data_IF_266954885200
#
_entry.id   IF_266954885200
#
_cell.length_a   1.000
_cell.length_b   1.000
_cell.length_c   1.000
_cell.angle_alpha   90.00
_cell.angle_beta   90.00
_cell.angle_gamma   90.00
#
_symmetry.space_group_name_H-M   'P 1'
#
loop_
_entity.id
_entity.type
_entity.pdbx_description
1 polymer ?
#
# COMPACT_ATOMS: atom_id res chain seq x y z
N UNK A 1 -9.41 32.82 -2.58
CA UNK A 1 -8.53 32.57 -4.08
C UNK A 1 -9.00 31.03 -4.46
N UNK A 2 -9.00 30.45 -5.35
CA UNK A 2 -9.45 29.48 -5.74
C UNK A 2 -8.89 29.03 -7.01
N UNK A 3 -7.40 28.50 -6.54
CA UNK A 3 -7.07 27.96 -7.06
C UNK A 3 -7.04 26.93 -8.17
N UNK A 4 -6.90 26.91 -9.62
CA UNK A 4 -6.72 25.90 -10.31
C UNK A 4 -5.15 25.73 -10.82
N UNK A 5 -5.07 23.71 -10.84
CA UNK A 5 -4.04 23.75 -10.98
C UNK A 5 -4.12 22.38 -12.24
N UNK A 6 -3.34 22.82 -12.91
CA UNK A 6 -3.27 21.86 -14.29
C UNK A 6 -1.97 20.73 -13.92
N UNK A 7 -2.41 19.11 -14.03
CA UNK A 7 -1.48 18.22 -14.14
C UNK A 7 -1.59 17.34 -15.12
N UNK A 8 -0.37 17.18 -15.79
CA UNK A 8 -0.43 16.68 -17.06
C UNK A 8 0.77 15.85 -17.29
N UNK A 9 -0.19 14.18 -17.33
CA UNK A 9 0.85 13.19 -17.46
C UNK A 9 1.21 12.78 -19.03
N UNK A 10 2.06 11.58 -19.71
CA UNK A 10 2.43 11.79 -20.64
C UNK A 10 3.58 10.72 -20.79
N UNK A 11 3.29 9.65 -21.30
CA UNK A 11 3.83 8.14 -21.94
C UNK A 11 4.03 8.15 -23.46
N UNK A 12 5.31 7.41 -23.84
CA UNK A 12 5.29 6.93 -25.12
C UNK A 12 6.28 5.76 -24.77
N UNK A 13 6.11 4.61 -25.47
CA UNK A 13 6.52 3.45 -25.37
C UNK A 13 6.36 2.70 -26.70
N UNK A 14 7.43 2.19 -27.03
CA UNK A 14 7.37 1.06 -27.96
C UNK A 14 7.74 -0.53 -27.26
N UNK A 15 6.63 -1.13 -28.06
CA UNK A 15 6.13 -2.70 -27.40
C UNK A 15 6.82 -3.40 -28.81
N UNK A 16 8.52 -3.99 -28.54
CA UNK A 16 9.25 -5.40 -29.34
C UNK A 16 8.87 -6.47 -28.62
N UNK A 17 8.56 -7.63 -29.95
CA UNK A 17 8.69 -8.52 -29.71
C UNK A 17 9.25 -9.55 -30.89
N UNK A 18 9.98 -10.61 -30.64
CA UNK A 18 10.52 -11.28 -31.66
C UNK A 18 9.75 -11.91 -32.50
N UNK A 19 8.43 -12.60 -32.07
CA UNK A 19 6.95 -12.95 -32.46
C UNK A 19 5.69 -12.82 -31.92
N UNK A 20 5.10 -11.82 -32.55
CA UNK A 20 3.71 -11.19 -31.98
C UNK A 20 3.56 -10.40 -32.12
N UNK A 21 2.65 -9.59 -31.85
CA UNK A 21 2.17 -8.38 -31.84
C UNK A 21 2.57 -7.12 -30.88
N UNK A 22 3.42 -6.46 -31.90
CA UNK A 22 3.80 -5.23 -30.73
C UNK A 22 3.49 -3.53 -31.22
N UNK A 23 4.32 -2.62 -31.51
CA UNK A 23 3.86 -1.07 -31.67
C UNK A 23 4.34 -0.49 -30.89
N UNK A 24 3.94 1.28 -30.96
CA UNK A 24 3.87 2.04 -30.46
C UNK A 24 2.84 2.89 -29.86
N UNK A 25 2.76 3.51 -28.21
CA UNK A 25 1.96 3.59 -27.66
C UNK A 25 2.57 5.19 -27.57
N UNK A 26 1.25 6.06 -27.48
CA UNK A 26 1.37 6.98 -27.01
C UNK A 26 0.22 7.59 -26.34
N UNK A 27 0.38 7.75 -25.07
CA UNK A 27 -0.50 8.10 -23.42
C UNK A 27 -0.58 9.71 -23.20
N UNK A 28 -1.44 9.97 -23.14
CA UNK A 28 -1.59 11.66 -22.98
C UNK A 28 -2.68 12.11 -22.23
N UNK A 29 -2.50 12.44 -20.94
CA UNK A 29 -3.35 13.01 -19.63
C UNK A 29 -3.64 14.10 -19.10
N UNK A 30 -3.91 14.98 -19.96
CA UNK A 30 -3.91 16.79 -18.89
C UNK A 30 -5.30 16.56 -18.25
N UNK A 31 -5.28 16.79 -16.98
CA UNK A 31 -6.30 16.69 -15.74
C UNK A 31 -5.97 18.31 -14.88
N UNK A 32 -7.30 18.73 -15.00
CA UNK A 32 -7.59 20.01 -14.09
C UNK A 32 -7.86 19.86 -12.40
N UNK A 33 -7.76 20.15 -11.25
CA UNK A 33 -8.07 20.26 -10.36
C UNK A 33 -8.08 21.81 -9.75
N UNK A 34 -9.32 21.56 -8.51
CA UNK A 34 -9.50 22.54 -7.89
C UNK A 34 -9.84 22.48 -6.54
N UNK A 35 -9.65 23.04 -5.38
CA UNK A 35 -10.67 22.98 -4.52
C UNK A 35 -12.09 23.57 -4.58
N UNK A 36 -13.20 23.11 -4.24
CA UNK A 36 -14.49 23.82 -4.05
C UNK A 36 -14.91 24.40 -2.89
N UNK A 37 -14.71 25.68 -2.70
CA UNK A 37 -15.09 26.43 -1.41
C UNK A 37 -16.45 26.80 -0.93
N UNK A 38 -17.00 25.33 -0.26
CA UNK A 38 -18.31 25.48 -0.04
C UNK A 38 -18.58 25.81 1.41
N UNK A 39 -17.49 26.25 2.14
CA UNK A 39 -17.76 27.18 3.39
C UNK A 39 -16.60 26.80 4.20
N UNK A 40 -16.51 27.22 5.63
CA UNK A 40 -15.56 27.32 6.37
C UNK A 40 -15.74 25.53 7.17
N UNK A 41 -16.59 24.48 6.81
CA UNK A 41 -17.02 22.99 7.74
C UNK A 41 -16.97 22.17 6.53
N UNK A 42 -16.33 22.37 5.81
CA UNK A 42 -16.17 21.48 4.03
C UNK A 42 -15.34 21.52 3.54
N UNK A 43 -14.56 20.37 3.03
CA UNK A 43 -13.39 20.25 2.49
C UNK A 43 -13.69 19.29 1.42
N UNK A 44 -13.92 20.44 -0.27
CA UNK A 44 -14.50 19.35 -1.30
C UNK A 44 -13.12 20.12 -1.94
N UNK A 45 -12.96 19.33 -3.43
CA UNK A 45 -12.49 19.32 -4.48
C UNK A 45 -13.12 18.03 -5.64
N UNK A 46 -12.67 19.13 -6.86
CA UNK A 46 -13.20 18.51 -7.82
C UNK A 46 -11.85 18.44 -8.74
N UNK A 47 -11.55 17.23 -9.53
CA UNK A 47 -10.63 17.03 -10.58
C UNK A 47 -11.23 16.68 -11.89
N UNK A 48 -10.87 16.91 -13.12
CA UNK A 48 -11.74 16.58 -14.65
C UNK A 48 -10.46 16.53 -15.48
N UNK A 49 -10.89 15.44 -16.20
CA UNK A 49 -9.22 14.76 -17.10
C UNK A 49 -9.78 14.30 -18.41
N UNK A 50 -8.99 14.20 -19.39
CA UNK A 50 -9.20 13.85 -20.40
C UNK A 50 -8.24 12.92 -20.88
N UNK A 51 -8.11 11.48 -21.30
CA UNK A 51 -6.90 10.39 -21.21
C UNK A 51 -7.38 10.25 -22.67
N UNK A 52 -6.33 10.65 -23.63
CA UNK A 52 -6.29 10.22 -25.52
C UNK A 52 -4.96 9.32 -25.45
N UNK A 53 -5.31 7.85 -26.16
CA UNK A 53 -4.22 7.14 -26.02
C UNK A 53 -4.02 6.36 -27.06
N UNK A 54 -2.82 6.48 -27.75
CA UNK A 54 -2.87 6.55 -29.73
C UNK A 54 -2.12 5.25 -29.67
N UNK A 55 -2.22 3.86 -30.60
CA UNK A 55 -1.43 2.77 -31.30
C UNK A 55 -1.29 3.08 -31.86
N UNK A 56 0.27 2.50 -32.69
CA UNK A 56 0.48 2.08 -33.77
C UNK A 56 0.90 0.61 -33.67
N UNK A 57 0.30 -0.05 -34.13
CA UNK A 57 0.27 -1.78 -33.84
C UNK A 57 0.78 -2.28 -35.20
N UNK A 58 1.86 -2.67 -35.05
CA UNK A 58 2.80 -3.89 -36.12
C UNK A 58 2.68 -5.33 -35.20
N UNK A 59 2.94 -6.09 -36.37
CA UNK A 59 3.05 -7.78 -36.13
C UNK A 59 4.54 -8.05 -36.53
N UNK A 60 5.16 -8.65 -35.83
CA UNK A 60 7.00 -9.54 -36.04
C UNK A 60 6.67 -11.06 -36.06
N UNK A 61 7.72 -11.29 -36.49
CA UNK A 61 7.63 -12.72 -37.67
C UNK A 61 6.38 -13.54 -37.29
N UNK A 62 5.57 -14.58 -36.81
CA UNK A 62 4.42 -15.14 -37.13
C UNK A 62 3.43 -14.02 -36.37
N UNK A 63 3.40 -13.25 -36.06
CA UNK A 63 2.03 -12.54 -35.63
C UNK A 63 0.81 -12.36 -36.18
N UNK A 64 -0.26 -11.95 -35.42
CA UNK A 64 -1.04 -12.14 -36.35
C UNK A 64 -2.70 -10.89 -36.04
N UNK A 65 -2.27 -10.05 -36.23
CA UNK A 65 -3.12 -8.92 -35.69
C UNK A 65 -4.53 -8.53 -36.85
N UNK A 66 -5.68 -8.81 -36.17
CA UNK A 66 -7.08 -8.47 -37.05
C UNK A 66 -7.66 -7.48 -36.61
N UNK A 67 -7.48 -6.76 -36.93
CA UNK A 67 -7.95 -4.82 -36.78
C UNK A 67 -6.83 -4.56 -37.84
N UNK A 68 -7.69 -3.10 -37.34
CA UNK A 68 -6.77 -1.95 -37.78
C UNK A 68 -5.30 -1.87 -37.35
N UNK A 69 -3.66 -1.37 -37.96
CA UNK A 69 -2.06 -0.81 -37.56
C UNK A 69 -2.80 0.30 -36.59
N UNK A 70 -3.80 1.25 -36.66
CA UNK A 70 -3.81 2.18 -36.10
C UNK A 70 -5.25 2.68 -35.28
N UNK A 71 -5.08 2.55 -33.76
CA UNK A 71 -6.24 2.82 -33.43
C UNK A 71 -5.92 3.64 -31.97
N UNK A 72 -6.67 4.04 -31.29
CA UNK A 72 -6.92 5.25 -30.50
C UNK A 72 -8.39 4.95 -29.42
N UNK A 73 -8.04 5.47 -28.34
CA UNK A 73 -9.15 5.73 -27.25
C UNK A 73 -9.08 7.09 -26.73
N UNK A 74 -10.15 7.70 -26.65
CA UNK A 74 -10.28 9.10 -25.94
C UNK A 74 -11.23 8.70 -24.28
N UNK A 75 -11.05 9.06 -23.36
CA UNK A 75 -11.76 8.48 -21.87
C UNK A 75 -12.07 10.04 -21.55
N UNK A 76 -13.26 10.26 -21.09
CA UNK A 76 -13.33 11.59 -20.00
C UNK A 76 -13.12 10.72 -18.69
N UNK A 77 -12.45 11.80 -17.64
CA UNK A 77 -12.20 11.43 -16.28
C UNK A 77 -12.82 12.39 -15.03
N UNK A 78 -13.39 12.10 -14.30
CA UNK A 78 -13.98 13.12 -13.28
C UNK A 78 -13.82 12.30 -11.68
N UNK A 79 -13.81 13.21 -11.30
CA UNK A 79 -13.46 12.76 -9.50
C UNK A 79 -13.71 13.90 -8.81
N UNK A 80 -14.76 13.51 -7.50
CA UNK A 80 -14.96 14.91 -6.67
C UNK A 80 -15.14 14.35 -5.32
N UNK A 81 -14.43 15.21 -4.61
CA UNK A 81 -14.52 14.04 -3.03
C UNK A 81 -15.15 15.82 -2.20
N UNK A 82 -15.84 15.20 -1.13
CA UNK A 82 -16.83 16.06 0.05
C UNK A 82 -16.19 16.01 1.47
N UNK A 83 -15.82 16.30 2.44
CA UNK A 83 -15.61 15.86 3.88
C UNK A 83 -15.78 17.35 4.34
N UNK A 84 -15.61 16.77 5.88
CA UNK A 84 -15.32 17.60 7.07
C UNK A 84 -15.09 16.51 8.20
N UNK A 85 -13.90 17.90 8.59
CA UNK A 85 -13.52 16.97 9.49
C UNK A 85 -13.97 17.79 11.05
N UNK A 86 -14.26 17.19 11.91
CA UNK A 86 -14.85 17.25 12.75
C UNK A 86 -13.42 16.56 14.64
N UNK A 87 -13.22 17.85 15.59
CA UNK A 87 -12.13 17.53 16.39
C UNK A 87 -12.29 17.72 17.42
N UNK A 88 -12.10 16.94 18.54
CA UNK A 88 -12.47 16.49 19.83
C UNK A 88 -11.16 16.64 20.99
N UNK A 89 -10.82 17.27 21.70
CA UNK A 89 -9.65 16.99 22.89
C UNK A 89 -10.20 16.20 23.93
N UNK A 90 -9.48 15.22 24.47
CA UNK A 90 -10.08 14.69 25.73
C UNK A 90 -8.90 14.57 26.84
N UNK A 91 -9.07 15.48 27.71
CA UNK A 91 -7.88 15.47 29.06
C UNK A 91 -7.57 14.74 29.51
N UNK A 92 -6.42 14.23 29.85
CA UNK A 92 -6.39 12.84 30.84
C UNK A 92 -5.79 14.07 32.26
N UNK A 93 -5.71 14.79 32.39
CA UNK A 93 -5.67 15.58 33.75
C UNK A 93 -6.40 16.99 33.88
N UNK A 94 -7.08 17.27 35.13
CA UNK A 94 -7.68 18.42 34.88
C UNK A 94 -6.95 19.26 34.70
N UNK A 95 -5.73 20.19 34.61
CA UNK A 95 -4.92 21.06 34.15
C UNK A 95 -4.80 21.24 32.39
N UNK A 96 -5.32 20.38 32.17
CA UNK A 96 -5.09 20.22 30.38
C UNK A 96 -3.91 19.87 29.85
N UNK A 97 -3.14 19.43 30.24
CA UNK A 97 -1.39 19.56 29.95
C UNK A 97 -1.10 18.02 29.09
N UNK A 98 -1.81 16.98 29.31
CA UNK A 98 -1.83 15.93 28.75
C UNK A 98 -3.22 15.22 28.21
N UNK A 99 -3.14 14.93 26.98
CA UNK A 99 -4.24 14.39 26.40
C UNK A 99 -4.52 13.18 25.13
N UNK A 100 -5.83 13.21 24.82
CA UNK A 100 -6.16 12.63 23.24
C UNK A 100 -6.86 13.37 22.21
N UNK A 101 -6.30 13.89 20.97
CA UNK A 101 -7.08 14.56 20.20
C UNK A 101 -7.54 13.36 19.70
N UNK A 102 -8.90 13.33 19.00
CA UNK A 102 -9.51 12.54 18.18
C UNK A 102 -10.06 13.66 17.05
N UNK A 103 -9.34 13.35 16.18
CA UNK A 103 -10.01 13.46 14.73
C UNK A 103 -11.53 12.35 14.01
N UNK A 104 -12.43 13.17 13.57
CA UNK A 104 -12.97 12.05 12.81
C UNK A 104 -13.44 12.84 11.61
N UNK A 105 -13.09 12.16 10.07
CA UNK A 105 -13.56 13.07 8.96
C UNK A 105 -14.28 11.89 8.20
N UNK A 106 -15.61 12.29 8.32
CA UNK A 106 -16.74 11.51 6.76
C UNK A 106 -16.56 12.03 5.43
N UNK A 107 -16.09 11.74 4.60
CA UNK A 107 -15.85 12.04 3.18
C UNK A 107 -17.10 11.08 2.35
N UNK A 108 -17.80 11.79 0.96
CA UNK A 108 -18.05 11.32 -0.19
C UNK A 108 -16.96 11.56 -0.81
N UNK A 109 -17.04 10.51 -1.88
CA UNK A 109 -16.44 10.31 -3.22
C UNK A 109 -17.49 9.95 -4.45
N UNK A 110 -16.86 10.98 -5.42
CA UNK A 110 -17.43 10.37 -7.00
C UNK A 110 -16.55 10.34 -7.82
N UNK A 111 -16.24 9.00 -8.66
CA UNK A 111 -15.47 8.68 -9.08
C UNK A 111 -16.46 8.19 -10.88
N UNK A 112 -15.94 8.93 -11.75
CA UNK A 112 -16.17 8.31 -12.93
C UNK A 112 -15.33 8.83 -14.18
N UNK A 113 -15.32 6.91 -14.84
CA UNK A 113 -14.58 7.14 -16.21
C UNK A 113 -15.87 7.10 -17.17
N UNK A 114 -15.49 7.33 -18.48
CA UNK A 114 -16.25 6.98 -19.46
C UNK A 114 -16.32 5.99 -19.95
N UNK A 115 -17.44 5.16 -20.55
CA UNK A 115 -17.14 3.76 -21.21
C UNK A 115 -16.91 4.16 -22.08
N UNK A 116 -16.36 2.98 -23.01
CA UNK A 116 -15.88 3.34 -23.79
C UNK A 116 -15.50 1.63 -24.80
N UNK A 117 -15.84 1.77 -25.68
CA UNK A 117 -14.98 0.10 -26.17
C UNK A 117 -13.96 -0.15 -26.68
N UNK A 118 -13.59 -1.04 -25.47
CA UNK A 118 -11.58 -1.70 -25.56
C UNK A 118 -11.55 -2.72 -26.48
N UNK A 119 -12.65 -3.50 -26.83
CA UNK A 119 -11.97 -4.91 -27.62
C UNK A 119 -11.18 -4.72 -28.15
N UNK A 120 -11.20 -4.15 -29.51
CA UNK A 120 -10.29 -4.13 -30.48
C UNK A 120 -9.02 -3.18 -30.59
N UNK A 121 -8.52 -3.13 -28.53
CA UNK A 121 -7.30 -2.62 -28.60
C UNK A 121 -6.12 -3.75 -28.33
N UNK A 122 -4.98 -3.50 -28.52
CA UNK A 122 -4.00 -4.47 -28.20
C UNK A 122 -3.42 -4.46 -26.41
N UNK A 123 -3.44 -5.21 -26.10
CA UNK A 123 -2.66 -5.52 -24.89
C UNK A 123 -1.68 -5.73 -24.55
N UNK A 124 -0.61 -4.78 -24.29
CA UNK A 124 0.62 -4.82 -23.94
C UNK A 124 1.12 -4.74 -22.05
N UNK A 125 0.26 -3.45 -21.72
CA UNK A 125 0.14 -3.48 -20.44
C UNK A 125 -1.15 -2.82 -19.70
N UNK A 126 -0.75 -2.70 -18.45
CA UNK A 126 -2.23 -2.20 -17.50
C UNK A 126 -2.66 -0.95 -17.83
N UNK A 127 -2.00 -0.25 -18.89
CA UNK A 127 -2.70 1.32 -19.65
C UNK A 127 -3.93 0.92 -20.65
N UNK A 128 -3.54 -0.60 -21.16
CA UNK A 128 -4.65 -0.44 -22.38
C UNK A 128 -5.83 -1.08 -22.15
N UNK A 129 -6.35 -1.38 -21.06
CA UNK A 129 -7.19 -1.44 -20.23
C UNK A 129 -7.91 -0.30 -18.87
N UNK A 130 -8.66 0.02 -18.81
CA UNK A 130 -9.13 1.30 -18.29
C UNK A 130 -10.50 1.02 -18.32
N UNK A 131 -11.57 0.67 -17.09
CA UNK A 131 -12.44 0.12 -16.98
C UNK A 131 -13.51 1.51 -16.63
N UNK A 132 -14.62 1.06 -17.30
CA UNK A 132 -15.48 2.07 -17.36
C UNK A 132 -15.92 1.76 -15.06
N UNK A 133 -15.90 3.44 -14.84
CA UNK A 133 -16.10 3.21 -13.59
C UNK A 133 -17.10 4.59 -13.51
N UNK A 134 -18.39 4.55 -12.64
CA UNK A 134 -19.45 5.37 -11.97
C UNK A 134 -19.97 4.83 -10.43
N UNK A 135 -19.43 5.20 -9.92
CA UNK A 135 -19.51 4.87 -8.25
C UNK A 135 -19.25 6.13 -7.27
N UNK A 136 -19.62 5.77 -6.33
CA UNK A 136 -19.80 6.73 -5.12
C UNK A 136 -19.44 5.84 -3.81
N UNK A 137 -18.36 6.60 -3.40
CA UNK A 137 -17.12 6.02 -2.26
C UNK A 137 -17.61 7.06 -1.07
N UNK A 138 -17.79 6.08 0.14
CA UNK A 138 -18.04 6.82 1.27
C UNK A 138 -17.26 5.92 2.43
N UNK A 139 -16.99 7.03 3.49
CA UNK A 139 -16.30 6.36 4.36
C UNK A 139 -16.09 7.08 5.48
N UNK A 140 -15.50 6.69 7.12
CA UNK A 140 -15.12 7.89 7.45
C UNK A 140 -13.37 7.38 7.83
N UNK A 141 -12.58 8.33 8.37
CA UNK A 141 -10.80 8.57 8.80
C UNK A 141 -10.95 8.79 9.99
N UNK A 142 -10.67 8.04 11.22
CA UNK A 142 -10.24 8.26 12.40
C UNK A 142 -8.82 8.64 12.70
N UNK A 143 -8.58 9.38 13.24
CA UNK A 143 -6.90 9.38 13.70
C UNK A 143 -7.60 9.64 15.81
N UNK A 144 -6.00 9.10 16.08
CA UNK A 144 -6.01 9.76 17.23
C UNK A 144 -4.67 9.56 17.62
N UNK A 145 -4.29 11.10 18.54
CA UNK A 145 -3.06 11.69 19.01
C UNK A 145 -3.18 11.72 20.22
N UNK A 146 -1.84 11.79 21.02
CA UNK A 146 -1.73 11.73 22.08
C UNK A 146 -0.72 13.18 22.23
N UNK A 147 -1.44 14.32 23.05
CA UNK A 147 -0.42 15.32 23.37
C UNK A 147 -0.41 15.73 25.18
N UNK A 148 0.63 16.46 24.89
CA UNK A 148 1.26 16.42 26.18
C UNK A 148 2.63 17.26 26.49
N UNK A 149 3.56 17.53 27.34
CA UNK A 149 4.66 18.66 27.31
C UNK A 149 5.17 17.40 28.06
N UNK A 150 6.46 17.78 27.39
CA UNK A 150 7.91 17.06 27.89
C UNK A 150 8.33 17.56 29.22
N UNK A 151 9.86 17.01 29.84
CA UNK A 151 10.13 17.51 31.09
C UNK A 151 10.67 18.81 30.91
N UNK A 152 10.93 19.34 29.92
CA UNK A 152 11.06 20.70 29.69
C UNK A 152 9.75 21.78 29.30
N UNK A 153 9.09 21.63 29.37
CA UNK A 153 7.63 22.45 29.51
C UNK A 153 7.47 22.31 27.55
N UNK A 154 8.28 21.59 27.25
CA UNK A 154 7.89 21.47 25.32
C UNK A 154 6.52 20.59 25.11
N UNK A 155 5.51 21.56 23.99
CA UNK A 155 4.50 20.48 23.70
C UNK A 155 5.39 19.35 22.49
N UNK A 156 4.40 18.10 23.32
CA UNK A 156 4.70 16.79 22.06
C UNK A 156 2.97 16.35 21.68
N UNK A 157 3.33 15.76 20.71
CA UNK A 157 2.36 15.07 19.90
C UNK A 157 2.92 13.85 19.06
N UNK A 158 2.10 12.94 19.61
CA UNK A 158 2.37 11.35 19.12
C UNK A 158 1.87 10.36 18.95
N UNK A 159 1.82 10.02 17.35
CA UNK A 159 0.53 9.15 17.10
C UNK A 159 0.46 8.23 17.95
N UNK A 160 -1.01 7.64 17.81
CA UNK A 160 -1.74 6.57 19.17
C UNK A 160 -1.87 5.00 17.92
N UNK A 161 -2.84 6.01 16.34
CA UNK A 161 -3.25 5.18 16.08
C UNK A 161 -4.24 5.60 14.74
N UNK A 162 -5.05 5.00 13.23
CA UNK A 162 -5.50 5.40 13.03
C UNK A 162 -7.17 4.13 12.46
N UNK A 163 -8.44 4.58 11.88
CA UNK A 163 -8.99 3.42 11.86
C UNK A 163 -9.87 4.12 10.81
N UNK A 164 -9.54 3.31 9.32
CA UNK A 164 -10.08 3.81 8.12
C UNK A 164 -11.00 2.73 8.13
N UNK A 165 -12.78 3.66 7.53
CA UNK A 165 -13.80 2.74 6.94
C UNK A 165 -14.39 3.35 5.68
N UNK A 166 -14.61 2.56 4.93
CA UNK A 166 -14.72 2.75 3.83
C UNK A 166 -15.39 1.54 2.79
N UNK A 167 -16.58 2.25 2.21
CA UNK A 167 -17.25 1.16 0.95
C UNK A 167 -17.75 2.05 -0.09
N UNK A 168 -17.82 1.55 -1.35
CA UNK A 168 -18.29 1.75 -2.84
C UNK A 168 -19.77 1.29 -3.56
N UNK A 169 -20.33 2.20 -3.81
CA UNK A 169 -21.70 1.65 -4.53
C UNK A 169 -21.37 2.41 -5.84
N UNK A 170 -21.16 1.37 -6.40
CA UNK A 170 -21.59 1.33 -8.25
C UNK A 170 -22.80 1.62 -8.57
N UNK A 171 -22.75 2.33 -9.77
CA UNK A 171 -24.13 3.43 -9.98
C UNK A 171 -24.13 2.32 -11.40
N UNK A 172 -23.39 1.80 -11.68
CA UNK A 172 -23.25 1.13 -12.99
C UNK A 172 -24.72 -0.21 -13.33
N UNK A 173 -25.29 -0.39 -15.01
CA UNK A 173 -26.45 -1.23 -14.65
C UNK A 173 -26.14 -2.10 -14.77
N UNK A 174 -24.68 -3.01 -15.34
CA UNK A 174 -23.83 -4.43 -15.14
C UNK A 174 -23.83 -4.87 -13.61
N UNK A 175 -23.70 -4.15 -12.61
CA UNK A 175 -23.64 -4.49 -11.28
C UNK A 175 -24.53 -4.35 -10.46
N UNK A 176 -25.58 -4.15 -11.28
CA UNK A 176 -27.04 -3.73 -10.34
C UNK A 176 -27.38 -4.66 -9.09
N UNK A 177 -27.00 -6.62 -9.60
CA UNK A 177 -27.33 -7.04 -8.78
C UNK A 177 -26.26 -7.07 -7.18
N UNK A 178 -24.79 -6.73 -7.55
CA UNK A 178 -24.21 -6.63 -6.55
C UNK A 178 -23.44 -5.47 -6.49
N UNK A 179 -23.87 -3.93 -6.31
CA UNK A 179 -23.69 -2.83 -6.23
C UNK A 179 -22.75 -2.23 -5.44
N UNK A 180 -22.35 -3.11 -4.28
CA UNK A 180 -21.72 -2.82 -3.00
C UNK A 180 -20.25 -3.41 -3.40
N UNK A 181 -19.00 -2.20 -3.04
CA UNK A 181 -17.85 -3.46 -3.01
C UNK A 181 -17.74 -3.32 -1.45
N UNK A 182 -16.59 -4.76 -1.48
CA UNK A 182 -15.83 -5.04 -0.03
C UNK A 182 -16.05 -3.65 0.76
N UNK A 183 -16.38 -4.11 2.10
CA UNK A 183 -15.66 -2.75 3.02
C UNK A 183 -14.02 -2.99 3.44
N UNK A 184 -13.88 -1.90 2.92
CA UNK A 184 -12.57 -1.62 3.42
C UNK A 184 -11.98 -1.05 4.79
N UNK A 185 -11.39 -2.25 5.62
CA UNK A 185 -10.75 -1.59 6.89
C UNK A 185 -9.70 -1.25 7.22
N UNK A 186 -8.93 -0.12 7.31
CA UNK A 186 -7.32 -0.57 7.72
C UNK A 186 -7.32 0.29 9.19
N UNK A 187 -6.44 -0.45 10.06
CA UNK A 187 -6.21 -0.15 11.74
C UNK A 187 -4.87 0.01 11.75
N UNK A 188 -4.39 1.67 12.37
CA UNK A 188 -3.15 1.48 12.77
C UNK A 188 -2.98 1.61 14.35
N UNK A 189 -2.49 0.62 14.94
CA UNK A 189 -2.50 1.10 16.40
C UNK A 189 -0.85 1.04 16.80
N UNK A 190 -0.66 2.11 17.48
CA UNK A 190 0.53 2.45 18.48
C UNK A 190 0.99 1.83 19.51
N UNK A 191 0.31 0.90 20.19
CA UNK A 191 -0.03 1.12 21.95
C UNK A 191 1.25 1.39 22.81
N UNK A 192 2.71 1.45 22.62
CA UNK A 192 3.65 1.55 22.98
C UNK A 192 4.82 2.15 21.63
N UNK A 193 5.58 3.02 21.97
CA UNK A 193 6.54 3.67 21.02
C UNK A 193 7.27 2.94 20.90
N UNK A 194 7.03 1.72 20.99
CA UNK A 194 8.52 1.01 20.51
C UNK A 194 7.49 -0.23 19.94
N UNK A 195 5.95 -0.37 20.06
CA UNK A 195 5.06 -1.83 19.06
C UNK A 195 4.16 -0.80 18.55
N UNK A 196 4.04 -1.32 17.30
CA UNK A 196 2.79 -1.76 15.96
C UNK A 196 2.20 -2.37 15.52
N UNK A 197 0.95 -2.62 15.45
CA UNK A 197 -0.23 -3.10 14.77
C UNK A 197 -0.46 -2.59 13.72
N UNK A 198 -0.87 -3.54 12.51
CA UNK A 198 -1.40 -2.66 11.14
C UNK A 198 -2.37 -3.99 10.60
N UNK A 199 -3.39 -3.64 10.80
CA UNK A 199 -4.35 -4.68 10.24
C UNK A 199 -4.71 -4.09 9.16
N UNK A 200 -5.21 -4.69 7.87
CA UNK A 200 -6.07 -4.39 6.83
C UNK A 200 -6.90 -5.20 6.39
N UNK A 201 -8.21 -5.14 5.73
CA UNK A 201 -8.92 -5.74 5.15
C UNK A 201 -10.21 -5.46 4.59
N UNK A 202 -10.38 -6.51 3.07
CA UNK A 202 -11.59 -6.11 2.55
C UNK A 202 -11.98 -7.58 2.94
N UNK A 203 -13.79 -7.43 3.51
CA UNK A 203 -14.75 -7.93 3.66
C UNK A 203 -15.84 -7.67 2.68
N UNK A 204 -15.90 -9.22 1.53
CA UNK A 204 -16.83 -8.97 0.91
C UNK A 204 -18.49 -9.09 1.58
N UNK A 205 -19.44 -8.18 1.28
CA UNK A 205 -20.63 -7.79 2.02
C UNK A 205 -21.86 -9.11 1.04
N UNK A 206 -21.65 -9.81 0.37
CA UNK A 206 -22.39 -10.82 -0.50
C UNK A 206 -22.02 -12.43 -0.14
N UNK A 207 -21.14 -13.09 0.80
CA UNK A 207 -20.84 -13.88 1.27
C UNK A 207 -19.56 -14.53 1.56
N UNK A 208 -18.59 -14.25 0.88
CA UNK A 208 -17.32 -14.72 0.35
C UNK A 208 -16.24 -14.55 1.37
N UNK A 209 -16.76 -13.51 2.39
CA UNK A 209 -16.05 -14.14 3.45
C UNK A 209 -15.11 -12.46 3.40
N UNK A 210 -13.91 -13.07 3.70
CA UNK A 210 -12.41 -12.28 3.87
C UNK A 210 -12.04 -12.33 2.42
N UNK A 211 -12.21 -11.56 1.70
CA UNK A 211 -11.42 -11.47 0.21
C UNK A 211 -9.77 -11.51 0.32
N UNK A 212 -9.57 -10.10 1.29
CA UNK A 212 -8.21 -10.26 1.69
C UNK A 212 -8.10 -9.68 3.38
N UNK A 213 -7.18 -9.84 3.65
CA UNK A 213 -6.84 -9.55 5.13
C UNK A 213 -5.13 -9.38 5.60
N UNK A 214 -4.47 -8.87 6.34
CA UNK A 214 -3.21 -8.92 6.66
C UNK A 214 -3.16 -8.13 8.26
N UNK A 215 -2.36 -9.22 8.58
CA UNK A 215 -1.75 -8.32 10.30
C UNK A 215 -0.34 -8.46 10.33
N UNK A 216 -0.07 -6.86 10.69
CA UNK A 216 1.37 -7.05 10.85
C UNK A 216 1.66 -6.36 12.19
N UNK A 217 2.84 -7.43 13.10
CA UNK A 217 3.00 -6.99 14.31
C UNK A 217 4.68 -6.71 14.29
N UNK A 218 4.79 -5.56 14.53
CA UNK A 218 5.95 -4.96 14.45
C UNK A 218 6.44 -4.35 16.45
N UNK A 219 7.89 -4.87 17.01
CA UNK A 219 8.40 -4.41 17.88
C UNK A 219 9.70 -4.00 17.94
N UNK A 220 10.03 -3.24 18.26
CA UNK A 220 11.57 -3.01 18.46
C UNK A 220 12.20 -2.20 19.96
N UNK A 221 13.35 -2.86 20.44
CA UNK A 221 13.61 -1.60 21.83
C UNK A 221 15.10 -1.51 22.23
N UNK A 222 15.37 -0.46 22.46
CA UNK A 222 16.81 0.19 22.68
C UNK A 222 17.49 -0.67 23.05
N UNK A 223 17.60 -2.13 23.07
CA UNK A 223 18.42 -3.10 23.31
C UNK A 223 19.04 -3.75 21.74
N UNK A 224 18.13 -3.34 21.17
CA UNK A 224 18.48 -4.10 19.53
C UNK A 224 17.53 -5.63 19.55
N UNK A 225 16.83 -6.03 20.76
CA UNK A 225 15.30 -6.85 20.46
C UNK A 225 14.52 -6.42 19.42
N UNK A 226 14.39 -7.23 18.31
CA UNK A 226 12.82 -6.86 17.47
C UNK A 226 12.46 -8.49 17.18
N UNK A 227 10.98 -7.96 16.85
CA UNK A 227 10.57 -9.23 16.44
C UNK A 227 9.29 -8.80 15.66
N UNK A 228 9.17 -9.13 14.52
CA UNK A 228 8.15 -8.65 13.08
C UNK A 228 7.19 -10.06 13.15
N UNK A 229 5.98 -9.85 13.01
CA UNK A 229 4.71 -10.84 12.54
C UNK A 229 4.19 -10.54 11.51
N UNK A 230 4.11 -10.72 10.39
CA UNK A 230 3.58 -10.76 9.27
C UNK A 230 2.81 -11.82 8.86
N UNK A 231 1.29 -11.56 8.71
CA UNK A 231 0.23 -12.89 8.33
C UNK A 231 -0.33 -12.10 7.39
N UNK A 232 -0.25 -12.91 5.96
CA UNK A 232 -1.23 -12.62 4.88
C UNK A 232 -2.09 -13.98 4.48
N UNK A 233 -3.92 -13.12 4.04
CA UNK A 233 -4.49 -13.92 3.70
C UNK A 233 -4.53 -13.05 2.38
N UNK A 234 -5.56 -13.80 0.99
CA UNK A 234 -5.38 -13.04 0.02
C UNK A 234 -6.16 -14.22 -0.89
N UNK A 235 -7.38 -13.98 -1.43
CA UNK A 235 -8.06 -15.28 -2.16
C UNK A 235 -7.81 -14.77 -3.58
N UNK A 236 -7.24 -13.68 -4.39
CA UNK A 236 -6.56 -13.18 -5.07
C UNK A 236 -5.04 -14.39 -5.41
N UNK A 237 -5.31 -15.39 -5.90
CA UNK A 237 -3.81 -15.67 -6.10
C UNK A 237 -3.65 -17.20 -4.42
N UNK A 238 -4.71 -17.67 -3.84
CA UNK A 238 -4.58 -18.52 -3.48
C UNK A 238 -3.66 -18.09 -1.81
N UNK A 239 -3.20 -17.06 -1.88
CA UNK A 239 -2.14 -16.76 -0.89
C UNK A 239 -2.74 -16.59 0.73
N UNK A 240 -1.56 -17.54 1.35
CA UNK A 240 -2.17 -17.83 3.04
C UNK A 240 -0.42 -18.01 3.08
N UNK A 241 -0.33 -17.14 4.16
CA UNK A 241 1.21 -17.55 4.65
C UNK A 241 1.08 -16.51 5.88
N UNK A 242 2.35 -17.01 6.62
CA UNK A 242 2.63 -16.60 7.92
C UNK A 242 4.26 -15.77 7.72
N UNK A 243 4.91 -14.90 8.14
CA UNK A 243 6.15 -14.78 8.06
C UNK A 243 6.75 -14.11 9.66
N UNK A 244 7.93 -14.73 10.31
CA UNK A 244 8.28 -14.42 11.46
C UNK A 244 9.76 -14.21 11.33
N UNK A 245 10.13 -12.65 12.04
CA UNK A 245 11.61 -12.58 12.04
C UNK A 245 11.64 -11.98 13.66
N UNK A 246 12.34 -12.85 14.41
CA UNK A 246 13.02 -12.19 15.97
C UNK A 246 14.64 -12.00 15.61
N UNK A 247 14.65 -10.80 16.43
CA UNK A 247 16.24 -10.97 16.52
C UNK A 247 16.19 -10.58 18.02
N UNK A 248 16.98 -11.39 18.93
CA UNK A 248 17.45 -10.98 20.22
C UNK A 248 19.11 -11.02 20.77
N UNK A 249 18.88 -9.84 21.24
CA UNK A 249 20.15 -9.31 22.17
C UNK A 249 20.68 -10.34 23.42
N UNK A 250 21.38 -11.64 23.12
CA UNK A 250 21.70 -12.40 24.03
C UNK A 250 22.61 -11.87 25.40
N UNK A 251 23.72 -11.55 24.50
CA UNK A 251 24.27 -10.56 25.53
C UNK A 251 25.43 -9.53 25.26
N UNK A 252 26.03 -8.42 25.77
CA UNK A 252 25.96 -7.30 24.36
C UNK A 252 27.00 -7.31 23.55
N UNK A 253 27.28 -8.44 23.39
CA UNK A 253 28.16 -8.50 21.81
C UNK A 253 27.48 -9.91 21.18
N UNK A 254 26.60 -11.05 21.42
CA UNK A 254 25.73 -11.82 20.89
C UNK A 254 24.70 -11.26 20.36
N UNK A 255 24.22 -11.53 19.40
CA UNK A 255 22.47 -11.43 18.98
C UNK A 255 22.11 -12.91 18.21
N UNK A 256 20.76 -13.38 18.53
CA UNK A 256 20.38 -14.57 17.82
C UNK A 256 19.41 -14.51 17.04
N UNK A 257 19.03 -14.59 15.90
CA UNK A 257 18.26 -14.15 14.91
C UNK A 257 17.86 -15.22 14.31
N UNK A 258 16.52 -15.24 14.08
CA UNK A 258 15.45 -16.53 13.57
C UNK A 258 14.63 -15.92 12.60
N UNK A 259 14.26 -16.18 11.09
CA UNK A 259 13.49 -16.12 10.22
C UNK A 259 12.98 -16.69 9.43
N UNK A 260 11.96 -16.77 9.27
CA UNK A 260 10.66 -17.81 8.34
C UNK A 260 9.68 -17.23 7.87
N UNK A 261 9.76 -17.89 6.62
CA UNK A 261 8.63 -17.67 5.79
C UNK A 261 7.46 -18.95 5.13
N UNK A 262 6.22 -19.09 5.57
CA UNK A 262 5.30 -20.39 5.74
C UNK A 262 4.28 -20.15 5.17
N UNK A 263 4.48 -20.84 3.70
CA UNK A 263 2.85 -21.06 3.31
C UNK A 263 1.84 -21.99 4.11
N UNK A 264 0.86 -21.08 4.49
CA UNK A 264 -0.17 -22.33 4.96
C UNK A 264 -1.32 -22.80 3.93
N UNK A 265 -1.18 -21.65 2.86
CA UNK A 265 -1.96 -22.22 1.97
C UNK A 265 -1.05 -23.87 0.75
N UNK A 266 -0.06 -23.81 1.13
CA UNK A 266 0.81 -24.97 0.34
C UNK A 266 1.75 -25.86 1.42
N UNK A 267 1.27 -25.89 2.93
CA UNK A 267 1.58 -26.56 4.13
C UNK A 267 3.26 -26.20 4.22
N UNK A 268 4.13 -25.67 3.32
CA UNK A 268 5.34 -26.01 3.37
C UNK A 268 6.25 -24.17 4.10
N UNK A 269 7.21 -24.52 4.47
CA UNK A 269 8.09 -23.44 4.64
C UNK A 269 8.57 -23.16 3.54
N UNK A 270 8.62 -21.76 2.87
CA UNK A 270 9.61 -21.19 1.67
C UNK A 270 10.75 -20.76 1.63
N UNK A 271 10.92 -20.26 3.18
CA UNK A 271 12.65 -19.99 3.54
C UNK A 271 12.74 -19.83 5.03
N UNK A 272 13.89 -20.56 5.71
CA UNK A 272 13.92 -20.27 6.99
C UNK A 272 15.54 -20.06 7.14
N UNK A 273 15.74 -19.06 7.95
CA UNK A 273 16.98 -18.77 8.04
C UNK A 273 17.21 -18.59 9.83
N UNK A 274 18.61 -19.10 10.47
CA UNK A 274 19.04 -19.34 11.89
C UNK A 274 20.02 -18.68 11.97
N UNK A 275 20.54 -17.64 12.64
CA UNK A 275 21.88 -16.90 12.62
C UNK A 275 22.04 -16.80 14.32
N UNK A 276 22.96 -16.48 14.21
CA UNK A 276 23.93 -16.37 15.30
C UNK A 276 25.23 -15.45 15.14
N UNK A 277 25.14 -13.90 15.38
CA UNK A 277 26.12 -12.84 15.36
C UNK A 277 26.45 -12.62 16.59
N UNK A 278 27.81 -12.79 16.54
CA UNK A 278 29.30 -12.03 17.66
C UNK A 278 29.72 -10.87 16.99
N UNK A 279 29.23 -9.55 17.79
CA UNK A 279 29.95 -8.37 17.17
C UNK A 279 30.15 -7.04 18.40
N UNK A 280 32.12 -7.66 18.18
CA UNK A 280 32.63 -7.05 19.23
C UNK A 280 32.89 -5.22 18.61
N UNK A 281 33.65 -4.56 19.09
CA UNK A 281 33.62 -3.10 18.11
C UNK A 281 34.32 -2.93 16.95
N UNK A 282 35.31 -4.00 16.49
CA UNK A 282 35.68 -3.97 15.17
C UNK A 282 35.52 -4.71 13.98
N UNK A 283 35.05 -6.02 14.44
CA UNK A 283 34.81 -6.97 13.66
C UNK A 283 33.47 -7.82 14.02
N UNK A 284 32.56 -8.72 12.98
CA UNK A 284 32.08 -9.41 13.24
C UNK A 284 32.15 -10.91 13.26
N UNK A 285 31.41 -11.82 13.41
CA UNK A 285 31.19 -13.21 12.69
C UNK A 285 29.79 -13.81 13.44
N UNK A 286 29.28 -14.34 11.85
CA UNK A 286 28.11 -14.77 12.22
C UNK A 286 28.21 -16.37 11.31
N UNK A 287 27.43 -16.80 11.92
CA UNK A 287 27.27 -18.20 11.85
C UNK A 287 25.54 -18.77 10.78
N UNK A 288 25.39 -18.98 9.97
CA UNK A 288 24.33 -18.89 9.52
C UNK A 288 23.57 -20.20 8.57
N UNK A 289 22.42 -20.59 8.74
CA UNK A 289 21.61 -21.65 8.19
C UNK A 289 20.72 -21.08 7.71
N UNK A 290 20.76 -20.98 6.55
CA UNK A 290 19.18 -20.62 4.94
C UNK A 290 19.15 -22.26 4.51
N UNK A 291 18.33 -22.32 4.84
CA UNK A 291 16.71 -23.22 4.15
C UNK A 291 15.75 -22.95 3.11
N UNK A 292 15.84 -23.63 2.15
CA UNK A 292 14.84 -23.39 1.21
C UNK A 292 14.20 -24.51 0.67
N UNK A 293 13.04 -24.77 0.18
CA UNK A 293 12.45 -25.71 -0.70
C UNK A 293 13.93 -26.51 -1.60
N UNK A 294 14.69 -27.65 -1.08
CA UNK A 294 15.48 -28.36 -2.17
C UNK A 294 17.09 -28.10 -2.07
N UNK A 295 17.32 -26.78 -1.07
CA UNK A 295 18.78 -26.07 -1.40
C UNK A 295 18.78 -25.47 0.94
N UNK A 296 20.02 -26.21 1.46
CA UNK A 296 20.18 -25.76 2.72
C UNK A 296 21.58 -25.43 2.49
N UNK A 297 22.10 -24.39 2.99
CA UNK A 297 23.29 -23.93 3.34
C UNK A 297 23.36 -23.06 4.68
N UNK A 298 24.69 -23.72 5.10
CA UNK A 298 25.88 -23.31 6.21
C UNK A 298 26.71 -22.13 5.53
N UNK A 299 26.76 -21.54 6.47
CA UNK A 299 27.59 -19.77 5.97
C UNK A 299 28.30 -19.59 7.54
N UNK A 300 29.51 -18.88 7.24
CA UNK A 300 30.14 -18.64 8.32
C UNK A 300 30.85 -17.30 7.59
N UNK A 301 29.96 -16.26 7.78
CA UNK A 301 30.62 -14.86 7.25
C UNK A 301 31.09 -13.86 8.56
N UNK A 302 32.50 -13.35 8.20
CA UNK A 302 33.73 -12.65 8.94
C UNK A 302 33.13 -11.42 8.21
N UNK A 303 33.29 -10.34 9.08
CA UNK A 303 32.67 -8.97 8.67
C UNK A 303 34.13 -8.00 9.50
N UNK A 304 34.87 -7.01 9.09
CA UNK A 304 35.86 -6.39 9.52
C UNK A 304 35.13 -4.54 9.51
N UNK A 305 34.95 -3.74 11.08
CA UNK A 305 34.35 -2.20 10.27
C UNK A 305 36.05 -1.74 9.52
N UNK A 306 35.26 -0.76 8.59
CA UNK A 306 36.62 0.22 8.12
C UNK A 306 36.99 -0.80 6.72
N UNK A 307 36.60 -2.01 6.25
CA UNK A 307 36.87 -2.68 4.66
C UNK A 307 35.69 -3.01 4.30
N UNK A 308 34.34 -2.28 4.24
CA UNK A 308 33.17 -2.60 3.68
C UNK A 308 32.11 -3.34 4.01
N UNK A 309 31.05 -2.49 4.88
CA UNK A 309 29.89 -3.46 4.80
C UNK A 309 28.82 -3.90 3.76
N UNK A 310 28.82 -4.91 3.38
CA UNK A 310 28.25 -5.60 2.30
C UNK A 310 26.32 -5.72 2.44
N UNK A 311 26.09 -5.05 3.76
CA UNK A 311 24.65 -5.03 4.43
C UNK A 311 23.85 -3.91 5.16
N UNK A 312 25.14 -2.75 4.65
CA UNK A 312 23.77 -1.42 4.96
C UNK A 312 23.89 -1.41 6.31
N UNK A 313 23.71 -2.08 7.42
CA UNK A 313 23.76 -1.96 8.76
C UNK A 313 24.72 -1.21 9.21
N UNK A 314 24.43 0.44 10.18
CA UNK A 314 25.33 1.09 10.51
C UNK A 314 26.14 0.73 12.25
N UNK A 315 26.96 0.62 12.00
CA UNK A 315 27.59 -0.08 13.12
C UNK A 315 28.16 1.91 14.14
#
# INVERSE_FOLDING_TARGET
DTYLALDWDTDYVNYYRENGVGGHRVDLFPRLSTPLPFGPYLEARAEAGVRETFYNIQTYGDGVWEGDNTQNRLLGDFHTEVGTTLLREFSFKNDGSSGLTHSLRPFVQFDYISDTNQDDLPDFDSVDRIDYRNEITYGIDNFFNFFGKNSKGKETSSDYGYLKIKQSYDLRSEESDTPFSAVNMRLRWDPMDKARLIYKTDYDVYGDGFIAHTLEVVYENSRGDFLNLDYRFGDDGDTEQINAHARAQIIDTVFAEYQIEHSLSEGQVIEQNISLLYQPACWSVELQSKYTPGDHVISVLFSLANIGNPLGIKL
#
